data_IF_065839384750
#
_entry.id   IF_065839384750
#
_cell.length_a   1.000
_cell.length_b   1.000
_cell.length_c   1.000
_cell.angle_alpha   90.00
_cell.angle_beta   90.00
_cell.angle_gamma   90.00
#
_symmetry.space_group_name_H-M   'P 1'
#
loop_
_entity.id
_entity.type
_entity.pdbx_description
1 polymer ?
#
# COMPACT_ATOMS: atom_id res chain seq x y z
N UNK A 1 -31.11 -2.22 17.82
CA UNK A 1 -30.94 -2.66 19.43
C UNK A 1 -29.98 -1.78 20.35
N UNK A 2 -30.52 -1.62 21.10
CA UNK A 2 -29.56 -0.59 22.06
C UNK A 2 -28.98 -0.99 23.04
N UNK A 3 -27.60 -1.30 23.79
CA UNK A 3 -26.77 -2.03 24.38
C UNK A 3 -26.02 -1.44 25.74
N UNK A 4 -26.38 -1.56 26.82
CA UNK A 4 -25.83 -0.52 27.36
C UNK A 4 -24.69 -1.84 28.56
N UNK A 5 -23.38 -1.06 28.25
CA UNK A 5 -22.03 -1.62 28.98
C UNK A 5 -21.42 -0.63 29.51
N UNK A 6 -20.66 -1.30 30.52
CA UNK A 6 -19.28 -0.25 31.38
C UNK A 6 -18.06 0.03 30.78
N UNK A 7 -18.34 -1.02 29.29
CA UNK A 7 -17.18 -0.36 28.62
C UNK A 7 -16.95 -0.69 27.28
N UNK A 8 -16.23 -0.60 26.10
CA UNK A 8 -16.76 -0.77 24.94
C UNK A 8 -15.08 -1.16 24.60
N UNK A 9 -15.35 -2.21 23.97
CA UNK A 9 -13.66 -2.74 23.13
C UNK A 9 -13.93 -2.12 21.15
N UNK A 10 -13.11 -1.56 21.23
CA UNK A 10 -13.20 -1.00 19.93
C UNK A 10 -11.81 -1.86 19.08
N UNK A 11 -12.68 -2.98 18.22
CA UNK A 11 -11.65 -3.98 17.39
C UNK A 11 -11.86 -3.88 16.28
N UNK A 12 -12.42 -2.51 15.16
CA UNK A 12 -12.93 -2.81 14.09
C UNK A 12 -11.56 -2.79 12.73
N UNK A 13 -10.20 -2.61 13.31
CA UNK A 13 -9.30 -2.54 12.51
C UNK A 13 -9.31 -1.59 11.46
N UNK A 14 -8.51 -1.78 10.15
CA UNK A 14 -8.34 -0.96 8.90
C UNK A 14 -8.10 -1.48 7.75
N UNK A 15 -8.63 -1.12 6.44
CA UNK A 15 -8.95 -1.27 5.32
C UNK A 15 -8.02 -0.62 4.37
N UNK A 16 -7.12 -1.29 3.67
CA UNK A 16 -6.06 -1.06 2.52
C UNK A 16 -6.70 0.08 1.81
N UNK A 17 -5.64 1.09 1.64
CA UNK A 17 -5.90 2.63 0.69
C UNK A 17 -6.01 1.78 -0.94
N UNK A 18 -6.79 2.45 -1.63
CA UNK A 18 -6.87 1.69 -2.96
C UNK A 18 -6.05 3.12 -3.47
N UNK A 19 -5.21 2.85 -4.88
CA UNK A 19 -4.81 3.85 -5.64
C UNK A 19 -5.98 4.50 -6.66
N UNK A 20 -7.19 4.34 -6.25
CA UNK A 20 -8.73 4.79 -7.18
C UNK A 20 -8.41 5.05 -8.97
N UNK A 21 -7.41 4.36 -9.25
CA UNK A 21 -7.07 4.40 -11.13
C UNK A 21 -7.98 2.96 -11.74
N UNK A 22 -8.18 3.89 -12.92
CA UNK A 22 -8.70 2.61 -14.18
C UNK A 22 -7.76 0.99 -13.38
N UNK A 23 -8.75 -0.03 -13.70
CA UNK A 23 -8.50 -1.06 -14.27
C UNK A 23 -8.47 -1.75 -12.59
N UNK A 24 -7.74 -0.58 -11.60
CA UNK A 24 -7.97 -1.57 -10.21
C UNK A 24 -8.29 -2.58 -9.78
N UNK A 25 -9.72 -1.69 -9.18
CA UNK A 25 -10.82 -3.09 -9.16
C UNK A 25 -11.45 -4.15 -10.18
N UNK A 26 -11.10 -3.96 -11.17
CA UNK A 26 -11.12 -4.68 -12.39
C UNK A 26 -10.44 -5.72 -11.98
N UNK A 27 -8.95 -5.57 -11.76
CA UNK A 27 -7.98 -6.86 -11.81
C UNK A 27 -7.64 -7.15 -10.07
N UNK A 28 -8.32 -6.56 -9.17
CA UNK A 28 -8.68 -7.18 -7.60
C UNK A 28 -8.37 -8.75 -7.88
N UNK A 29 -7.41 -9.15 -6.82
CA UNK A 29 -7.57 -10.74 -7.16
C UNK A 29 -7.03 -11.54 -8.17
N UNK A 30 -6.50 -10.59 -9.55
CA UNK A 30 -6.04 -11.27 -10.73
C UNK A 30 -4.78 -10.52 -11.28
N UNK A 31 -4.37 -9.91 -10.49
CA UNK A 31 -2.92 -9.43 -10.38
C UNK A 31 -2.72 -7.99 -10.06
N UNK A 32 -3.93 -7.61 -9.27
CA UNK A 32 -3.63 -6.28 -8.14
C UNK A 32 -4.01 -7.20 -6.90
N UNK A 33 -2.89 -6.61 -5.61
CA UNK A 33 -3.09 -7.21 -4.30
C UNK A 33 -2.31 -6.29 -3.38
N UNK A 34 -2.85 -6.32 -1.61
CA UNK A 34 -2.96 -5.93 -0.89
C UNK A 34 -1.48 -6.66 -0.12
N UNK A 35 -1.72 -7.82 -0.07
CA UNK A 35 -0.89 -8.84 0.73
C UNK A 35 0.75 -9.42 0.12
N UNK A 36 1.87 -9.10 0.68
CA UNK A 36 2.66 -9.24 -0.44
C UNK A 36 3.12 -10.59 0.50
N UNK A 37 3.07 -10.86 1.61
CA UNK A 37 3.55 -12.15 2.20
C UNK A 37 2.14 -13.08 2.10
N UNK A 38 0.43 -12.90 1.40
CA UNK A 38 -0.32 -13.79 1.33
C UNK A 38 -0.08 -14.18 -0.40
N UNK A 39 0.25 -13.42 -1.15
CA UNK A 39 -0.04 -13.30 -2.80
C UNK A 39 1.52 -13.63 -3.07
N UNK A 40 2.71 -13.16 -2.55
CA UNK A 40 3.76 -13.07 -3.62
C UNK A 40 4.26 -14.30 -3.95
N UNK A 41 4.04 -15.50 -3.48
CA UNK A 41 4.49 -16.79 -3.81
C UNK A 41 4.16 -17.03 -5.31
N UNK A 42 2.74 -16.46 -5.28
CA UNK A 42 1.74 -16.46 -6.57
C UNK A 42 2.47 -15.52 -8.00
N UNK A 43 3.90 -15.01 -7.98
CA UNK A 43 4.16 -14.48 -8.47
C UNK A 43 6.09 -14.96 -8.68
N UNK A 44 6.59 -16.05 -8.30
CA UNK A 44 7.64 -16.65 -8.10
C UNK A 44 7.91 -16.41 -9.86
N UNK A 45 9.06 -16.01 -9.67
CA UNK A 45 9.86 -16.03 -11.06
C UNK A 45 8.98 -14.83 -12.25
N UNK A 46 8.44 -13.84 -12.12
CA UNK A 46 7.53 -12.86 -12.99
C UNK A 46 8.18 -11.88 -12.20
N UNK A 47 7.73 -10.51 -13.11
CA UNK A 47 7.76 -9.63 -12.51
C UNK A 47 6.63 -8.73 -12.11
N UNK A 48 6.96 -7.73 -11.26
CA UNK A 48 5.75 -7.21 -9.85
C UNK A 48 6.54 -5.96 -9.99
N UNK A 49 5.23 -4.93 -9.89
CA UNK A 49 5.40 -3.90 -8.76
C UNK A 49 4.59 -3.98 -7.54
N UNK A 50 5.72 -2.72 -6.48
CA UNK A 50 4.97 -2.11 -5.23
C UNK A 50 4.95 -0.72 -5.56
N UNK A 51 3.39 -0.25 -5.47
CA UNK A 51 3.08 0.74 -5.24
C UNK A 51 3.27 1.28 -3.57
N UNK A 52 4.61 2.37 -3.53
CA UNK A 52 4.39 2.62 -2.52
C UNK A 52 5.64 3.08 -1.34
N UNK A 53 6.91 4.30 -1.44
CA UNK A 53 8.16 4.03 -0.57
C UNK A 53 7.82 4.46 0.65
N UNK A 54 7.21 3.91 1.65
CA UNK A 54 6.85 3.79 3.21
C UNK A 54 7.48 2.96 3.13
N UNK A 55 7.59 2.66 4.64
CA UNK A 55 8.15 1.09 5.68
C UNK A 55 7.59 -0.14 5.19
N UNK A 56 6.28 -0.14 4.66
CA UNK A 56 5.60 -1.29 4.13
C UNK A 56 5.93 -1.74 3.12
N UNK A 57 5.62 -0.53 1.95
CA UNK A 57 6.15 -0.92 0.44
C UNK A 57 7.53 -1.20 -0.06
N UNK A 58 8.21 -0.59 0.92
CA UNK A 58 10.17 -0.61 0.64
C UNK A 58 10.42 -2.06 1.63
N UNK A 59 9.88 -2.97 2.81
CA UNK A 59 9.77 -4.29 3.21
C UNK A 59 8.98 -5.11 2.26
N UNK A 60 8.16 -4.80 1.67
CA UNK A 60 7.38 -5.61 0.42
C UNK A 60 7.88 -5.66 -0.63
N UNK A 61 8.58 -4.76 -0.84
CA UNK A 61 9.87 -4.45 -2.29
C UNK A 61 11.00 -5.59 -2.10
N UNK A 62 11.60 -5.62 -0.65
CA UNK A 62 12.44 -6.76 -0.20
C UNK A 62 12.28 -7.90 -0.13
N UNK A 63 10.88 -8.59 -0.01
CA UNK A 63 10.55 -9.41 0.78
C UNK A 63 10.29 -10.10 -1.12
N UNK A 64 9.40 -9.81 -1.51
CA UNK A 64 9.48 -9.84 -2.79
C UNK A 64 10.40 -10.41 -3.79
N UNK A 65 11.31 -9.79 -3.77
CA UNK A 65 12.42 -9.73 -4.68
C UNK A 65 13.94 -11.35 -4.25
N UNK A 66 13.54 -11.84 -3.02
CA UNK A 66 13.72 -13.07 -2.68
C UNK A 66 13.00 -13.99 -3.31
N UNK A 67 11.94 -14.07 -4.41
CA UNK A 67 10.90 -14.81 -4.81
C UNK A 67 10.69 -14.15 -6.08
N UNK A 68 10.54 -13.17 -6.92
CA UNK A 68 9.62 -12.74 -7.90
C UNK A 68 11.15 -12.48 -8.81
N UNK A 69 11.10 -12.54 -10.10
CA UNK A 69 12.22 -12.03 -11.24
C UNK A 69 12.80 -10.80 -10.66
N UNK A 70 11.63 -10.08 -10.92
CA UNK A 70 12.22 -8.32 -10.89
C UNK A 70 10.90 -8.00 -9.66
N UNK A 71 11.39 -6.40 -9.34
CA UNK A 71 10.53 -5.36 -8.68
C UNK A 71 10.81 -4.14 -9.08
N UNK A 72 9.44 -3.21 -9.64
CA UNK A 72 9.59 -2.12 -9.97
C UNK A 72 8.92 -1.70 -8.44
N UNK A 73 9.40 -0.79 -7.87
CA UNK A 73 8.99 -0.28 -6.74
C UNK A 73 8.58 1.30 -7.04
N UNK A 74 7.57 1.57 -7.12
CA UNK A 74 7.18 3.11 -7.29
C UNK A 74 6.60 3.96 -6.09
N UNK A 75 7.26 5.28 -5.94
CA UNK A 75 6.84 6.09 -5.17
C UNK A 75 6.38 7.18 -5.81
N UNK A 76 4.94 8.32 -5.51
CA UNK A 76 4.66 9.31 -5.83
C UNK A 76 5.50 10.49 -5.33
N UNK A 77 6.28 10.34 -4.50
CA UNK A 77 7.21 11.37 -3.93
C UNK A 77 8.59 11.51 -4.32
N UNK A 78 9.34 12.95 -4.56
CA UNK A 78 10.60 12.73 -4.37
C UNK A 78 11.42 11.66 -4.30
N UNK A 79 11.17 11.59 -3.03
CA UNK A 79 11.70 10.39 -1.77
C UNK A 79 10.99 9.28 -1.46
N UNK A 80 11.39 8.02 -1.09
CA UNK A 80 10.98 7.39 -0.14
C UNK A 80 11.07 7.72 1.26
N UNK A 81 9.91 7.64 2.01
CA UNK A 81 9.59 7.77 3.34
C UNK A 81 9.75 6.64 4.45
N UNK A 82 10.30 5.86 3.97
CA UNK A 82 10.95 4.25 4.79
C UNK A 82 12.39 4.74 5.72
N UNK A 83 12.47 4.00 6.67
CA UNK A 83 13.52 4.51 7.34
C UNK A 83 14.87 4.28 6.40
N UNK A 84 16.15 4.39 7.09
CA UNK A 84 17.40 4.59 6.19
C UNK A 84 17.73 3.18 6.04
N UNK A 85 17.67 2.12 6.74
CA UNK A 85 18.07 1.05 7.20
C UNK A 85 17.47 0.14 6.44
N UNK A 86 15.96 0.40 5.72
CA UNK A 86 15.28 0.09 4.99
C UNK A 86 15.66 0.30 3.63
N UNK A 87 15.60 1.87 3.25
CA UNK A 87 16.12 2.25 1.56
C UNK A 87 17.86 1.66 1.57
N UNK A 88 18.71 1.44 2.44
CA UNK A 88 20.11 0.91 2.13
C UNK A 88 19.47 -0.22 1.52
N UNK A 89 18.98 -1.29 2.49
CA UNK A 89 19.03 -2.52 1.46
C UNK A 89 17.94 -2.21 0.67
N UNK A 90 17.03 -2.05 0.32
CA UNK A 90 16.38 -2.16 -0.81
C UNK A 90 17.14 -1.67 -1.83
N UNK A 91 17.52 -0.65 -2.01
CA UNK A 91 19.01 -0.21 -2.97
C UNK A 91 20.14 -0.79 -3.01
N UNK A 92 20.61 -1.80 -2.61
CA UNK A 92 21.57 -2.51 -2.82
C UNK A 92 21.29 -4.22 -3.45
N UNK A 93 19.82 -3.94 -3.71
CA UNK A 93 19.15 -5.53 -4.18
C UNK A 93 19.38 -4.97 -5.86
N UNK A 94 19.76 -6.35 -6.92
CA UNK A 94 20.12 -6.25 -8.46
C UNK A 94 19.01 -6.13 -9.01
N UNK A 95 17.88 -6.71 -8.32
CA UNK A 95 16.80 -7.13 -9.07
C UNK A 95 15.37 -6.29 -8.47
N UNK A 96 15.95 -5.07 -8.47
CA UNK A 96 14.54 -4.12 -7.54
C UNK A 96 15.13 -2.34 -8.21
N UNK A 97 14.25 -1.93 -9.19
CA UNK A 97 14.30 -0.96 -9.73
C UNK A 97 13.36 0.67 -8.96
N UNK A 98 13.75 1.16 -8.32
CA UNK A 98 12.62 2.42 -7.77
C UNK A 98 12.89 3.60 -8.74
N UNK A 99 11.17 4.23 -8.72
CA UNK A 99 11.41 4.99 -9.24
C UNK A 99 10.33 5.98 -8.15
N UNK A 100 11.03 7.36 -8.51
CA UNK A 100 10.51 8.17 -7.78
C UNK A 100 9.45 9.35 -8.29
N UNK A 101 8.73 9.91 -8.30
CA UNK A 101 7.81 10.95 -8.22
C UNK A 101 6.58 10.04 -9.73
N UNK A 102 6.58 8.96 -9.26
CA UNK A 102 6.12 8.32 -10.45
C UNK A 102 4.21 8.26 -9.55
N UNK A 103 3.88 8.70 -10.64
CA UNK A 103 2.39 8.77 -10.02
C UNK A 103 1.58 7.65 -11.04
N UNK A 104 1.02 6.81 -10.64
CA UNK A 104 0.47 5.36 -11.34
C UNK A 104 -0.68 6.06 -11.51
N UNK A 105 -1.72 5.72 -12.76
CA UNK A 105 -2.02 5.90 -13.95
C UNK A 105 -3.21 5.21 -14.19
N UNK A 106 -2.90 4.45 -14.55
CA UNK A 106 -3.83 2.90 -15.10
C UNK A 106 -2.91 1.84 -14.52
N UNK A 107 -4.09 0.71 -14.29
CA UNK A 107 -3.56 -0.99 -14.34
C UNK A 107 -4.28 -1.57 -15.94
N UNK A 108 -3.14 -2.22 -16.13
CA UNK A 108 -3.54 -2.47 -17.84
C UNK A 108 -3.44 -3.86 -17.55
N UNK A 109 -4.36 -4.84 -18.16
CA UNK A 109 -4.67 -6.20 -18.50
C UNK A 109 -5.41 -6.48 -19.58
N UNK A 110 -5.46 -8.01 -19.89
CA UNK A 110 -5.65 -8.81 -20.89
C UNK A 110 -7.26 -9.12 -20.97
N UNK A 111 -8.04 -8.63 -19.76
CA UNK A 111 -9.33 -9.08 -19.49
C UNK A 111 -9.33 -10.17 -18.39
N UNK A 112 -8.41 -11.02 -18.13
CA UNK A 112 -8.48 -11.97 -17.05
C UNK A 112 -7.44 -11.89 -16.41
N UNK A 113 -6.53 -11.02 -16.44
CA UNK A 113 -4.99 -10.94 -15.34
C UNK A 113 -4.36 -9.59 -15.33
N UNK A 114 -3.47 -8.82 -14.85
CA UNK A 114 -2.82 -7.71 -14.97
C UNK A 114 -1.74 -8.05 -16.07
N UNK A 115 -1.13 -7.42 -17.09
CA UNK A 115 -0.26 -7.15 -18.04
C UNK A 115 0.82 -6.27 -17.81
N UNK A 116 0.63 -4.94 -16.97
CA UNK A 116 1.34 -4.15 -16.39
C UNK A 116 0.68 -3.00 -15.71
N UNK A 117 1.39 -1.78 -16.11
CA UNK A 117 0.83 -0.59 -15.59
C UNK A 117 1.27 0.51 -15.90
N UNK A 118 0.60 1.41 -16.17
CA UNK A 118 1.25 3.18 -16.49
C UNK A 118 1.37 4.20 -15.07
N UNK A 119 2.47 4.87 -15.49
CA UNK A 119 2.62 5.87 -14.58
C UNK A 119 3.26 7.07 -15.46
N UNK A 120 2.69 8.34 -14.29
CA UNK A 120 3.40 9.25 -15.24
C UNK A 120 4.65 9.97 -14.03
N UNK A 121 5.38 10.34 -15.04
CA UNK A 121 6.64 11.20 -14.08
C UNK A 121 6.10 12.63 -14.00
N UNK A 122 5.74 12.43 -12.45
CA UNK A 122 5.49 14.20 -12.19
C UNK A 122 6.33 15.38 -12.31
N UNK A 123 7.73 15.26 -12.53
CA UNK A 123 8.73 16.09 -13.19
C UNK A 123 8.67 16.39 -14.51
N UNK A 124 8.71 15.24 -15.41
CA UNK A 124 8.93 15.62 -16.86
C UNK A 124 7.05 15.59 -17.20
N UNK A 125 6.25 15.02 -16.83
CA UNK A 125 4.75 14.93 -17.23
C UNK A 125 5.38 13.84 -18.20
N UNK A 126 5.95 12.89 -18.34
CA UNK A 126 6.05 12.32 -19.52
C UNK A 126 5.55 10.70 -18.89
N UNK A 127 4.43 9.93 -19.55
CA UNK A 127 3.99 9.12 -19.86
C UNK A 127 4.84 7.36 -20.06
N UNK A 128 4.47 6.55 -18.99
CA UNK A 128 5.47 5.41 -19.14
C UNK A 128 4.73 3.83 -18.63
N UNK A 129 5.13 3.31 -19.55
CA UNK A 129 4.41 1.48 -19.45
C UNK A 129 5.49 0.76 -18.93
N UNK A 130 5.00 -0.12 -17.65
CA UNK A 130 5.79 -1.17 -16.85
C UNK A 130 4.73 -2.66 -17.53
N UNK A 131 5.51 -3.55 -18.09
CA UNK A 131 5.38 -4.84 -18.21
C UNK A 131 5.91 -5.46 -17.08
N UNK A 132 4.35 -6.28 -16.71
CA UNK A 132 4.46 -6.67 -14.83
C UNK A 132 3.45 -7.73 -15.03
N UNK A 133 3.18 -8.91 -14.16
CA UNK A 133 2.24 -9.75 -14.01
C UNK A 133 1.06 -9.36 -12.89
N UNK A 134 2.07 -8.81 -12.03
CA UNK A 134 1.20 -8.43 -10.67
C UNK A 134 1.80 -6.87 -10.16
N UNK A 135 0.95 -6.41 -9.05
CA UNK A 135 1.18 -5.18 -8.50
C UNK A 135 0.27 -5.32 -6.70
N UNK A 136 0.99 -4.80 -6.17
CA UNK A 136 1.56 -5.01 -4.56
C UNK A 136 0.98 -3.37 -3.97
N UNK A 137 -0.27 -2.87 -3.88
CA UNK A 137 -0.77 -1.67 -3.60
C UNK A 137 0.04 -1.71 -1.85
N UNK A 138 0.70 -0.76 -1.34
CA UNK A 138 1.76 -0.29 -0.22
C UNK A 138 1.50 0.86 0.18
N UNK A 139 0.46 1.85 -0.12
CA UNK A 139 -0.13 3.09 0.18
C UNK A 139 -0.81 3.51 1.74
N UNK A 140 -0.57 2.55 2.18
CA UNK A 140 -1.06 3.06 3.71
C UNK A 140 -2.30 2.28 3.88
N UNK A 141 -3.08 2.41 4.88
CA UNK A 141 -4.36 1.73 5.63
C UNK A 141 -4.96 3.39 6.28
N UNK A 142 -6.80 3.08 5.99
CA UNK A 142 -7.57 3.64 6.26
C UNK A 142 -8.20 3.08 7.88
N UNK A 143 -8.44 3.97 9.09
CA UNK A 143 -9.14 3.32 10.21
C UNK A 143 -10.46 3.05 9.73
N UNK A 144 -11.02 1.95 10.65
CA UNK A 144 -12.51 1.53 10.13
C UNK A 144 -13.02 2.57 11.80
N UNK A 145 -12.86 3.64 11.63
CA UNK A 145 -13.60 4.71 12.91
C UNK A 145 -14.39 5.98 12.33
N UNK A 146 -14.72 5.61 11.48
CA UNK A 146 -15.76 6.35 10.87
C UNK A 146 -17.12 6.81 11.92
N UNK A 147 -17.40 6.36 12.47
CA UNK A 147 -18.27 5.70 13.22
C UNK A 147 -18.63 6.17 14.25
N UNK A 148 -17.45 6.40 14.95
CA UNK A 148 -16.74 7.04 16.21
C UNK A 148 -16.91 8.43 16.46
N UNK A 149 -17.36 9.59 14.66
CA UNK A 149 -17.23 10.66 14.95
C UNK A 149 -18.10 11.81 15.77
N UNK A 150 -17.80 11.98 16.47
CA UNK A 150 -18.46 12.86 17.97
C UNK A 150 -18.25 11.79 18.84
N UNK A 151 -17.73 10.94 18.69
CA UNK A 151 -17.66 9.81 20.37
C UNK A 151 -16.59 9.65 21.41
N UNK A 152 -15.32 9.68 20.14
CA UNK A 152 -14.25 9.66 20.56
C UNK A 152 -13.24 10.43 20.01
N UNK A 153 -12.32 10.92 20.04
CA UNK A 153 -10.98 11.94 19.37
C UNK A 153 -9.97 11.15 18.66
N UNK A 154 -10.08 11.88 17.02
CA UNK A 154 -9.29 11.25 16.27
C UNK A 154 -8.44 12.03 15.69
N UNK A 155 -7.30 12.20 15.41
CA UNK A 155 -6.53 12.86 14.19
C UNK A 155 -7.03 13.18 12.78
N UNK A 156 -6.53 13.41 12.01
CA UNK A 156 -6.58 14.13 10.45
C UNK A 156 -6.87 12.60 9.81
N UNK A 157 -6.10 11.16 9.95
CA UNK A 157 -5.72 10.52 9.40
C UNK A 157 -7.49 9.45 10.08
N UNK A 158 -8.05 9.94 10.60
CA UNK A 158 -9.36 8.54 11.49
C UNK A 158 -8.96 7.69 12.70
N UNK A 159 -7.22 8.16 13.18
CA UNK A 159 -6.71 7.08 14.09
C UNK A 159 -6.83 8.03 15.67
N UNK A 160 -7.47 6.96 16.47
CA UNK A 160 -7.86 7.14 17.37
C UNK A 160 -6.66 8.01 18.69
N UNK A 161 -6.85 9.60 18.89
CA UNK A 161 -6.40 10.01 19.73
C UNK A 161 -6.15 9.25 21.32
N UNK A 162 -4.37 8.97 21.75
CA UNK A 162 -4.37 8.48 22.66
C UNK A 162 -3.39 9.16 23.64
N UNK A 163 -3.09 8.60 24.73
CA UNK A 163 -2.22 9.79 25.67
C UNK A 163 -1.21 8.62 25.75
N UNK A 164 -0.31 8.96 26.96
CA UNK A 164 0.81 8.39 27.03
C UNK A 164 0.45 6.76 28.39
N UNK A 165 -0.57 7.18 28.85
CA UNK A 165 -1.01 5.92 28.83
C UNK A 165 -2.19 4.93 28.55
N UNK A 166 -2.12 5.26 27.24
CA UNK A 166 -2.83 4.73 26.56
C UNK A 166 -4.44 5.08 26.50
N UNK A 167 -4.67 6.06 27.04
CA UNK A 167 -6.36 6.75 27.59
C UNK A 167 -6.67 7.57 26.48
N UNK A 168 -8.52 7.20 26.00
CA UNK A 168 -9.05 8.34 24.90
C UNK A 168 -9.04 9.36 25.93
N UNK A 169 -9.79 10.46 24.89
CA UNK A 169 -10.75 11.60 25.98
C UNK A 169 -12.09 10.72 26.49
N UNK A 170 -12.59 9.58 26.60
CA UNK A 170 -13.94 9.19 26.66
C UNK A 170 -13.39 8.17 27.86
N UNK A 171 -13.62 8.07 28.98
CA UNK A 171 -13.28 7.10 30.25
C UNK A 171 -14.00 6.05 29.89
N UNK A 172 -13.65 4.74 30.35
CA UNK A 172 -14.21 3.59 30.05
C UNK A 172 -13.73 2.70 28.61
#
# INVERSE_FOLDING_TARGET
AVLKARSVIIATGAKWRNMNVPGEDQYRTKGVTYCPHCDGPLFKGKRVAVIGGGNSGVEAAIDLAGVVEHVTLLEFAPEMKADQVLQDKVRSLKNVDIILNAQTTEVKGDGSKVTGLQYRDRVSGDEHHVALAGIFVQIGLLPNTTWLEGAVERNRMGEIIIDAKCETNVKG
#
